data_IF_224953349968
#
_entry.id   IF_224953349968
#
_cell.length_a   1.000
_cell.length_b   1.000
_cell.length_c   1.000
_cell.angle_alpha   90.00
_cell.angle_beta   90.00
_cell.angle_gamma   90.00
#
_symmetry.space_group_name_H-M   'P 1'
#
loop_
_entity.id
_entity.type
_entity.pdbx_description
1 polymer ?
#
# COMPACT_ATOMS: atom_id res chain seq x y z
N UNK A 1 44.64 -19.04 -7.11
CA UNK A 1 43.76 -19.36 -6.33
C UNK A 1 42.57 -18.29 -5.94
N UNK A 2 41.72 -18.88 -6.57
CA UNK A 2 40.34 -17.71 -6.49
C UNK A 2 39.69 -17.95 -4.92
N UNK A 3 39.70 -16.28 -4.77
CA UNK A 3 38.55 -15.93 -3.69
C UNK A 3 37.89 -14.62 -3.92
N UNK A 4 36.70 -14.60 -4.92
CA UNK A 4 35.54 -14.41 -4.53
C UNK A 4 35.47 -13.47 -3.02
N UNK A 5 34.58 -12.17 -3.39
CA UNK A 5 33.44 -11.63 -3.56
C UNK A 5 32.76 -11.54 -2.29
N UNK A 6 32.70 -10.60 -1.54
CA UNK A 6 31.45 -10.16 -0.79
C UNK A 6 31.09 -8.79 -1.16
N UNK A 7 29.88 -8.85 -2.15
CA UNK A 7 29.40 -7.74 -2.61
C UNK A 7 28.04 -7.95 -1.56
N UNK A 8 28.27 -5.96 -0.90
CA UNK A 8 27.26 -5.69 -0.11
C UNK A 8 26.04 -5.90 -0.86
N UNK A 9 25.39 -6.16 -0.63
CA UNK A 9 23.81 -6.29 -1.36
C UNK A 9 23.18 -5.69 -0.79
N UNK A 10 23.16 -3.95 -1.29
CA UNK A 10 22.11 -2.95 -0.98
C UNK A 10 20.97 -3.26 -2.02
N UNK A 11 20.01 -3.71 -1.50
CA UNK A 11 18.80 -4.23 -2.35
C UNK A 11 18.23 -2.73 -2.96
N UNK A 12 19.08 -2.09 -3.98
CA UNK A 12 18.05 -1.25 -4.41
C UNK A 12 17.49 -1.08 -5.48
N UNK A 13 15.53 -1.22 -4.90
CA UNK A 13 14.54 -1.56 -4.91
C UNK A 13 14.33 -0.23 -6.89
N UNK A 14 14.79 -0.89 -7.79
CA UNK A 14 14.51 0.06 -9.03
C UNK A 14 13.03 -0.55 -9.31
N UNK A 15 11.83 0.37 -9.07
CA UNK A 15 10.67 0.09 -9.50
C UNK A 15 10.61 0.65 -10.99
N UNK A 16 10.70 -0.07 -11.69
CA UNK A 16 10.27 0.20 -13.29
C UNK A 16 8.49 1.40 -12.90
N UNK A 17 8.71 2.66 -13.06
CA UNK A 17 7.28 3.22 -12.92
C UNK A 17 6.80 3.33 -14.70
N UNK A 18 5.86 3.48 -15.15
CA UNK A 18 5.52 4.37 -16.23
C UNK A 18 5.30 5.59 -16.43
N UNK A 19 6.49 6.66 -17.72
CA UNK A 19 6.31 7.53 -17.49
C UNK A 19 4.90 8.12 -17.55
N UNK A 20 3.66 8.04 -16.62
CA UNK A 20 2.45 9.20 -16.38
C UNK A 20 2.85 10.34 -16.30
N UNK A 21 1.67 11.18 -17.30
CA UNK A 21 1.79 12.99 -16.50
C UNK A 21 2.05 13.07 -15.48
N UNK A 22 1.92 14.71 -15.60
CA UNK A 22 2.23 15.33 -14.56
C UNK A 22 0.75 15.09 -13.15
N UNK A 23 0.70 13.77 -12.88
CA UNK A 23 -0.19 13.35 -12.04
C UNK A 23 0.83 13.20 -10.08
N UNK A 24 -0.24 14.07 -9.69
CA UNK A 24 0.21 13.75 -7.87
C UNK A 24 -0.24 13.12 -7.45
N UNK A 25 0.39 11.83 -6.97
CA UNK A 25 0.09 11.23 -6.08
C UNK A 25 0.38 11.22 -4.93
N UNK A 26 -0.61 11.11 -3.75
CA UNK A 26 -1.50 11.64 -2.65
C UNK A 26 -0.26 9.81 -1.89
N UNK A 27 0.81 9.65 -1.37
CA UNK A 27 1.23 9.00 -0.49
C UNK A 27 1.22 8.95 1.02
N UNK A 28 -0.13 8.59 2.20
CA UNK A 28 0.41 8.77 3.57
C UNK A 28 1.78 8.41 3.87
N UNK A 29 2.30 9.51 4.81
CA UNK A 29 2.92 9.12 5.97
C UNK A 29 3.22 7.78 6.53
N UNK A 30 4.46 7.15 6.94
CA UNK A 30 5.06 6.25 7.57
C UNK A 30 3.48 6.23 8.85
N UNK A 31 4.06 7.75 9.24
CA UNK A 31 3.41 7.86 10.93
C UNK A 31 1.49 7.31 10.18
N UNK A 32 1.60 8.00 9.43
CA UNK A 32 0.15 7.85 9.28
C UNK A 32 -0.62 6.47 9.03
N UNK A 33 0.28 5.93 8.05
CA UNK A 33 0.12 4.44 7.74
C UNK A 33 -0.33 3.69 9.35
N UNK A 34 0.99 3.65 10.44
CA UNK A 34 1.20 3.30 11.80
C UNK A 34 -0.26 3.55 12.30
N UNK A 35 -0.87 4.66 12.16
CA UNK A 35 -2.15 4.99 12.69
C UNK A 35 -3.47 4.16 11.88
N UNK A 36 -3.11 3.42 11.10
CA UNK A 36 -4.21 2.79 10.02
C UNK A 36 -4.80 1.56 11.38
N UNK A 37 -6.06 1.30 11.37
CA UNK A 37 -6.65 0.25 12.34
C UNK A 37 -7.69 -0.33 11.48
N UNK A 38 -8.21 -1.11 12.45
CA UNK A 38 -9.70 -1.65 11.76
C UNK A 38 -10.68 -1.09 12.02
N UNK A 39 -11.47 -0.76 10.18
CA UNK A 39 -12.67 0.09 10.20
C UNK A 39 -13.43 -0.44 10.21
N UNK A 40 -13.79 -1.50 9.45
CA UNK A 40 -15.05 -2.56 9.15
C UNK A 40 -14.52 -3.96 8.62
N UNK A 41 -15.59 -4.87 8.27
CA UNK A 41 -15.28 -6.05 7.41
C UNK A 41 -16.50 -6.62 6.78
N UNK A 42 -16.13 -7.72 5.91
CA UNK A 42 -17.68 -8.36 5.02
C UNK A 42 -17.24 -8.75 4.63
N UNK A 43 -18.45 -10.66 5.03
CA UNK A 43 -19.51 -10.36 6.22
C UNK A 43 -18.92 -9.98 7.25
N UNK A 44 -19.79 -9.06 8.21
CA UNK A 44 -19.88 -8.93 9.55
C UNK A 44 -20.15 -10.31 10.37
N UNK A 45 -18.75 -11.14 10.61
CA UNK A 45 -18.14 -11.88 11.52
C UNK A 45 -17.64 -11.90 13.02
N UNK A 46 -18.13 -12.65 14.27
CA UNK A 46 -17.36 -12.23 15.04
C UNK A 46 -15.66 -12.83 15.37
N UNK A 47 -15.35 -13.51 14.07
CA UNK A 47 -14.58 -14.10 13.74
C UNK A 47 -13.30 -13.16 13.77
N UNK A 48 -13.20 -12.00 12.49
CA UNK A 48 -12.76 -11.40 11.53
C UNK A 48 -12.11 -10.45 13.20
N UNK A 49 -10.87 -10.27 12.98
CA UNK A 49 -10.02 -8.97 13.67
C UNK A 49 -8.80 -9.03 12.84
N UNK A 50 -8.03 -7.59 13.52
CA UNK A 50 -6.81 -7.01 13.18
C UNK A 50 -6.43 -7.27 15.02
N UNK A 51 -4.58 -7.58 14.65
CA UNK A 51 -4.21 -7.84 15.75
C UNK A 51 -3.54 -5.97 15.70
N UNK A 52 -2.38 -6.49 16.81
CA UNK A 52 -1.77 -5.14 17.09
C UNK A 52 -0.79 -4.64 16.02
N UNK A 53 -1.23 -3.32 15.34
CA UNK A 53 -0.44 -2.81 14.47
C UNK A 53 0.71 -2.51 14.75
N UNK A 54 2.07 -3.31 14.07
CA UNK A 54 3.68 -3.10 14.24
C UNK A 54 4.60 -2.03 13.43
N UNK A 55 4.58 -0.74 14.22
CA UNK A 55 5.17 0.33 13.43
C UNK A 55 6.35 -0.48 12.37
N UNK A 56 6.86 0.31 11.63
CA UNK A 56 8.13 -0.10 10.95
C UNK A 56 8.86 1.56 10.05
N UNK A 57 10.02 1.23 10.53
CA UNK A 57 10.87 2.63 9.64
C UNK A 57 9.91 3.45 8.45
N UNK A 58 9.38 2.55 7.75
CA UNK A 58 9.05 2.79 5.85
C UNK A 58 7.53 2.37 6.27
N UNK A 59 6.77 2.57 7.44
CA UNK A 59 5.46 2.13 6.77
C UNK A 59 4.92 0.90 8.61
N UNK A 60 4.06 0.21 8.06
CA UNK A 60 3.61 -0.43 8.98
C UNK A 60 2.96 -1.98 8.85
N UNK A 61 3.29 -2.76 9.40
CA UNK A 61 2.54 -4.84 9.22
C UNK A 61 1.63 -4.73 10.07
N UNK A 62 0.33 -5.11 9.22
CA UNK A 62 -0.68 -5.52 9.47
C UNK A 62 -0.75 -7.08 9.07
N UNK A 63 -1.46 -7.56 10.86
CA UNK A 63 -1.65 -9.16 11.09
C UNK A 63 -2.71 -9.06 11.70
N UNK A 64 -3.67 -10.22 11.32
CA UNK A 64 -5.19 -10.84 11.35
C UNK A 64 -5.97 -11.92 11.13
N UNK A 65 -7.03 -11.62 11.04
CA UNK A 65 -7.55 -12.98 10.16
C UNK A 65 -9.10 -12.63 9.77
N UNK A 66 -9.18 -13.45 8.55
CA UNK A 66 -10.72 -12.71 7.74
C UNK A 66 -11.44 -13.97 7.78
N UNK A 67 -12.85 -14.01 8.65
CA UNK A 67 -13.44 -15.44 8.63
C UNK A 67 -15.02 -14.69 7.78
N UNK A 68 -14.86 -15.66 6.70
CA UNK A 68 -16.67 -15.68 6.47
C UNK A 68 -17.41 -16.35 7.24
N UNK A 69 -19.17 -15.82 6.58
CA UNK A 69 -20.33 -16.55 7.26
C UNK A 69 -20.41 -17.87 6.53
N UNK A 70 -19.70 -18.37 5.32
CA UNK A 70 -19.58 -19.21 4.66
C UNK A 70 -18.17 -19.78 4.07
N UNK A 71 -17.68 -20.60 4.12
CA UNK A 71 -16.65 -21.15 4.03
C UNK A 71 -16.64 -21.20 2.55
N UNK A 72 -15.72 -20.54 1.42
CA UNK A 72 -15.68 -20.97 0.08
C UNK A 72 -16.17 -19.44 -0.36
N UNK A 73 -16.21 -18.52 0.15
CA UNK A 73 -17.37 -17.03 -0.26
C UNK A 73 -16.07 -16.48 -0.15
N UNK A 74 -16.58 -14.70 -0.81
CA UNK A 74 -15.18 -13.78 -0.34
C UNK A 74 -15.54 -13.36 0.77
N UNK A 75 -14.51 -12.86 1.48
CA UNK A 75 -14.64 -12.01 3.04
C UNK A 75 -13.91 -11.07 2.60
N UNK A 76 -13.68 -10.26 3.34
CA UNK A 76 -12.75 -9.00 3.38
C UNK A 76 -12.52 -8.39 5.03
N UNK A 77 -10.99 -7.79 5.25
CA UNK A 77 -11.18 -6.38 6.47
C UNK A 77 -10.51 -5.42 5.63
N UNK A 78 -11.05 -4.14 6.18
CA UNK A 78 -10.81 -2.97 5.77
C UNK A 78 -9.83 -2.09 7.29
N UNK A 79 -9.03 -1.79 6.78
CA UNK A 79 -7.82 -1.27 7.07
C UNK A 79 -7.58 0.01 6.78
N UNK A 80 -7.80 1.11 8.12
CA UNK A 80 -7.50 2.37 7.61
C UNK A 80 -6.93 3.26 8.48
N UNK A 81 -7.52 4.49 8.29
CA UNK A 81 -7.72 5.61 9.22
C UNK A 81 -8.91 6.68 9.10
N UNK A 82 -9.77 6.90 10.03
CA UNK A 82 -10.43 8.06 9.88
C UNK A 82 -10.14 9.99 9.87
N UNK A 83 -10.55 10.85 9.79
CA UNK A 83 -10.46 12.04 10.04
C UNK A 83 -10.35 13.07 8.31
N UNK A 84 -10.22 14.54 8.92
CA UNK A 84 -9.97 14.72 8.00
C UNK A 84 -9.59 15.12 6.95
N UNK A 85 -9.43 14.87 5.31
CA UNK A 85 -8.42 15.05 4.31
C UNK A 85 -8.69 15.73 3.90
N UNK A 86 -8.31 16.81 2.54
CA UNK A 86 -7.91 17.18 1.75
C UNK A 86 -7.33 16.43 0.26
N UNK A 87 -8.05 15.89 -0.29
CA UNK A 87 -7.21 15.28 -1.39
C UNK A 87 -7.22 16.56 -3.09
N UNK A 88 -8.10 17.43 -2.90
CA UNK A 88 -8.48 18.30 -4.24
C UNK A 88 -7.06 18.52 -5.12
N UNK A 89 -5.92 18.89 -4.45
CA UNK A 89 -4.69 18.86 -5.27
C UNK A 89 -4.06 17.59 -5.54
N UNK A 90 -4.68 16.29 -5.57
CA UNK A 90 -3.86 14.81 -5.71
C UNK A 90 -4.73 14.41 -6.84
N UNK A 91 -4.33 13.88 -7.58
CA UNK A 91 -4.23 12.96 -8.88
C UNK A 91 -5.11 11.57 -8.45
N UNK A 92 -4.37 11.09 -7.76
CA UNK A 92 -5.11 9.66 -6.88
C UNK A 92 -4.34 9.40 -5.58
N UNK A 93 -4.65 8.45 -5.27
CA UNK A 93 -4.23 7.92 -3.60
C UNK A 93 -3.23 6.67 -3.96
N UNK A 94 -1.97 6.69 -3.87
CA UNK A 94 -0.93 5.85 -3.88
C UNK A 94 -0.61 5.03 -2.64
N UNK A 95 -0.28 3.45 -2.13
CA UNK A 95 0.08 2.71 -1.00
C UNK A 95 1.05 1.63 -1.56
N UNK A 96 2.11 1.28 -1.16
CA UNK A 96 2.78 -0.30 -1.43
C UNK A 96 2.94 -0.74 -0.89
N UNK A 97 2.30 -2.23 -1.06
CA UNK A 97 1.85 -3.37 -0.29
C UNK A 97 2.54 -4.36 -0.64
N UNK A 98 3.01 -4.55 0.81
CA UNK A 98 3.86 -6.77 0.68
C UNK A 98 2.95 -7.31 1.44
N UNK A 99 2.66 -8.85 0.62
CA UNK A 99 2.40 -9.81 0.94
C UNK A 99 3.23 -10.58 1.54
N UNK A 100 3.17 -10.33 2.79
CA UNK A 100 3.65 -12.01 3.54
C UNK A 100 3.27 -13.24 3.83
N UNK A 101 2.06 -13.18 3.39
CA UNK A 101 1.58 -14.19 3.67
C UNK A 101 1.67 -15.54 3.53
N UNK A 102 2.03 -16.73 3.49
CA UNK A 102 2.08 -17.98 2.68
C UNK A 102 1.62 -18.21 1.04
N UNK A 103 -0.23 -17.91 1.49
CA UNK A 103 -0.91 -17.18 0.14
C UNK A 103 -1.36 -15.89 -0.54
N UNK A 104 -1.47 -16.06 -1.61
CA UNK A 104 -2.12 -14.72 -2.21
C UNK A 104 -3.24 -14.38 -1.60
N UNK A 105 -2.81 -12.67 -1.78
CA UNK A 105 -4.38 -12.48 -1.12
C UNK A 105 -4.65 -10.80 -1.85
N UNK A 106 -5.66 -10.51 -2.20
CA UNK A 106 -6.84 -9.46 -2.72
C UNK A 106 -6.12 -8.19 -1.98
N UNK A 107 -6.32 -7.13 -2.44
CA UNK A 107 -5.64 -5.95 -1.91
C UNK A 107 -6.98 -4.37 -3.06
N UNK A 108 -7.19 -3.57 -2.61
CA UNK A 108 -7.99 -2.36 -3.05
C UNK A 108 -7.60 -1.33 -2.16
N UNK A 109 -7.49 0.15 -2.48
CA UNK A 109 -7.43 1.15 -1.78
C UNK A 109 -8.95 1.94 -1.68
N UNK A 110 -9.34 2.59 -0.79
CA UNK A 110 -10.94 3.22 -0.77
C UNK A 110 -10.45 4.90 -0.09
N UNK A 111 -11.46 5.35 -0.30
CA UNK A 111 -11.82 6.58 -0.02
C UNK A 111 -13.07 6.68 1.10
N UNK A 112 -13.61 7.35 1.60
CA UNK A 112 -14.85 7.68 2.29
C UNK A 112 -15.05 9.13 2.60
N UNK A 113 -15.90 9.89 2.25
CA UNK A 113 -15.90 11.47 2.41
C UNK A 113 -17.55 11.84 2.59
N UNK A 114 -17.64 13.19 2.09
CA UNK A 114 -19.33 13.77 1.96
C UNK A 114 -19.03 14.55 0.55
N UNK A 115 -20.01 14.45 -0.59
CA UNK A 115 -20.43 15.41 -1.56
C UNK A 115 -21.61 15.60 -1.32
N UNK A 116 -21.90 17.43 -1.21
CA UNK A 116 -23.32 17.42 -0.89
C UNK A 116 -24.07 17.07 0.45
N UNK A 117 -23.41 16.84 1.25
CA UNK A 117 -23.65 16.32 2.29
C UNK A 117 -24.50 14.68 2.68
N UNK A 118 -23.85 14.32 1.56
CA UNK A 118 -24.38 12.78 1.39
C UNK A 118 -22.79 11.92 1.29
N UNK A 119 -22.69 10.96 2.59
CA UNK A 119 -21.62 10.06 2.78
C UNK A 119 -21.24 9.23 1.03
N UNK A 120 -19.88 8.99 0.94
CA UNK A 120 -19.80 7.99 -0.07
C UNK A 120 -18.67 7.04 0.27
N UNK A 121 -18.50 6.44 -0.50
CA UNK A 121 -17.50 4.93 -0.11
C UNK A 121 -16.97 4.73 -1.81
N UNK A 122 -15.90 4.90 -1.79
CA UNK A 122 -15.04 4.68 -3.22
C UNK A 122 -13.91 3.91 -3.27
N UNK A 123 -13.84 2.75 -4.02
CA UNK A 123 -12.59 2.18 -4.20
C UNK A 123 -12.12 1.88 -5.01
N UNK A 124 -10.90 1.51 -5.62
CA UNK A 124 -10.19 1.40 -6.63
C UNK A 124 -10.45 -0.38 -6.84
N UNK A 125 -9.75 -0.94 -8.48
CA UNK A 125 -9.76 -2.45 -8.18
C UNK A 125 -9.13 -3.02 -7.65
N UNK A 126 -9.54 -4.26 -7.77
CA UNK A 126 -8.76 -5.53 -6.54
C UNK A 126 -7.54 -5.91 -7.31
N UNK A 127 -6.39 -5.82 -6.59
CA UNK A 127 -5.42 -6.95 -7.48
C UNK A 127 -4.59 -7.52 -6.46
N UNK A 128 -4.40 -8.52 -7.56
CA UNK A 128 -3.86 -10.00 -6.20
C UNK A 128 -2.10 -9.95 -5.94
N UNK A 129 -1.94 -9.69 -4.84
CA UNK A 129 0.09 -9.46 -4.59
C UNK A 129 -0.16 -11.02 -4.29
N UNK A 130 0.63 -12.09 -4.84
CA UNK A 130 1.47 -13.56 -4.47
C UNK A 130 1.69 -13.07 -3.21
N UNK A 131 2.47 -14.48 -2.64
CA UNK A 131 3.36 -14.58 -1.19
C UNK A 131 4.28 -14.57 -1.95
N UNK A 132 4.79 -13.35 -0.94
CA UNK A 132 6.61 -12.59 -1.14
C UNK A 132 6.20 -11.22 -1.36
N UNK A 133 5.17 -11.47 -2.39
CA UNK A 133 4.97 -10.30 -3.23
C UNK A 133 4.85 -8.78 -2.72
N UNK A 134 5.27 -7.89 -4.00
CA UNK A 134 5.13 -6.59 -3.38
C UNK A 134 4.39 -5.69 -4.33
N UNK A 135 3.21 -4.51 -4.44
CA UNK A 135 2.71 -3.98 -5.53
C UNK A 135 2.66 -2.54 -4.97
N UNK A 136 2.65 -2.07 -6.14
CA UNK A 136 2.11 -0.42 -6.05
C UNK A 136 0.50 -0.36 -6.23
N UNK A 137 -0.20 -0.36 -5.00
CA UNK A 137 -1.35 0.33 -5.37
C UNK A 137 -1.89 1.14 -5.67
N UNK A 138 -2.85 2.28 -7.05
CA UNK A 138 -3.17 3.07 -7.24
C UNK A 138 -4.50 3.13 -7.28
N UNK A 139 -5.47 4.68 -6.55
CA UNK A 139 -6.78 4.88 -7.14
C UNK A 139 -6.39 6.11 -7.60
N UNK A 140 -7.14 6.06 -9.45
CA UNK A 140 -6.91 7.23 -9.60
C UNK A 140 -8.58 7.79 -9.59
N UNK A 141 -8.44 9.07 -9.57
CA UNK A 141 -9.46 10.29 -9.09
C UNK A 141 -10.36 10.57 -10.14
N UNK A 142 -9.62 10.53 -11.56
CA UNK A 142 -10.19 10.74 -12.53
C UNK A 142 -11.45 10.21 -12.74
N UNK A 143 -12.22 11.13 -13.17
CA UNK A 143 -13.88 10.43 -13.35
C UNK A 143 -14.68 10.24 -11.98
N UNK A 144 -13.74 10.41 -11.19
CA UNK A 144 -14.66 10.42 -9.78
C UNK A 144 -15.77 11.67 -9.77
N UNK A 145 -17.08 11.48 -9.19
CA UNK A 145 -18.04 12.26 -8.86
C UNK A 145 -18.27 12.23 -7.36
N UNK A 146 -17.12 12.97 -6.73
CA UNK A 146 -16.84 13.13 -5.07
C UNK A 146 -16.02 14.30 -4.80
N UNK A 147 -16.34 14.75 -4.12
CA UNK A 147 -15.62 16.27 -3.43
C UNK A 147 -13.99 15.68 -2.51
N UNK A 148 -13.39 15.67 -3.18
CA UNK A 148 -11.99 15.26 -2.76
C UNK A 148 -11.12 16.21 -1.58
N UNK A 149 -11.90 17.32 -1.27
CA UNK A 149 -12.10 18.11 -0.22
C UNK A 149 -12.31 17.89 1.07
N UNK A 150 -12.89 17.02 1.21
CA UNK A 150 -13.73 16.55 2.19
C UNK A 150 -14.30 15.16 2.33
N UNK A 151 -12.34 14.32 2.26
CA UNK A 151 -12.59 13.06 2.29
C UNK A 151 -12.65 13.15 3.94
N UNK A 152 -12.97 11.64 4.33
CA UNK A 152 -13.50 11.59 5.98
C UNK A 152 -12.63 10.23 6.51
N UNK A 153 -11.97 9.21 5.15
CA UNK A 153 -11.17 8.34 5.73
C UNK A 153 -10.70 7.67 4.42
N UNK A 154 -9.52 7.03 4.74
CA UNK A 154 -8.69 6.26 3.65
C UNK A 154 -8.04 5.39 4.31
N UNK A 155 -7.61 4.33 3.44
CA UNK A 155 -7.01 2.87 3.41
C UNK A 155 -7.30 2.26 2.64
N UNK A 156 -7.04 0.85 2.85
CA UNK A 156 -6.84 -0.45 1.95
C UNK A 156 -7.61 -1.23 2.68
N UNK A 157 -8.06 -2.16 1.87
CA UNK A 157 -9.22 -3.31 2.30
C UNK A 157 -7.85 -5.02 1.60
N UNK A 158 -7.99 -6.11 2.39
CA UNK A 158 -7.65 -6.96 2.25
C UNK A 158 -8.88 -8.08 2.29
N UNK A 159 -9.11 -8.84 0.76
CA UNK A 159 -9.85 -10.07 0.68
C UNK A 159 -9.40 -11.08 0.15
N UNK A 160 -10.30 -12.37 -0.01
CA UNK A 160 -9.71 -13.49 -0.26
C UNK A 160 -11.22 -14.31 -0.25
N UNK A 161 -11.67 -15.30 -1.22
CA UNK A 161 -12.19 -16.37 -1.21
C UNK A 161 -11.59 -17.26 -0.17
N UNK A 162 -12.08 -17.55 1.35
CA UNK A 162 -11.53 -17.92 2.55
C UNK A 162 -12.34 -19.20 2.73
N UNK A 163 -11.63 -19.95 3.31
CA UNK A 163 -10.11 -20.28 3.41
C UNK A 163 -9.43 -20.58 2.52
N UNK A 164 -8.08 -19.92 2.59
CA UNK A 164 -7.43 -20.39 1.47
C UNK A 164 -6.42 -21.59 1.42
N UNK A 165 -5.74 -22.26 0.49
CA UNK A 165 -5.42 -24.12 0.56
C UNK A 165 -4.68 -23.56 1.86
N UNK A 166 -4.61 -24.46 2.30
CA UNK A 166 -3.97 -25.29 3.94
C UNK A 166 -5.03 -24.59 5.21
N UNK A 167 -6.31 -23.91 4.96
CA UNK A 167 -7.21 -23.80 5.97
C UNK A 167 -6.86 -22.22 6.23
N UNK A 168 -6.19 -21.57 5.44
CA UNK A 168 -5.93 -20.28 5.82
C UNK A 168 -6.87 -19.41 5.81
N UNK A 169 -6.73 -18.46 6.87
CA UNK A 169 -7.83 -17.21 7.49
C UNK A 169 -7.12 -16.10 7.63
N UNK A 170 -5.37 -16.32 7.53
CA UNK A 170 -4.64 -14.97 8.44
C UNK A 170 -4.13 -14.44 7.38
N UNK A 171 -4.03 -13.26 7.32
CA UNK A 171 -3.11 -12.36 6.40
C UNK A 171 -2.17 -11.59 7.40
N UNK A 172 -0.76 -11.34 6.34
CA UNK A 172 0.23 -10.45 6.79
C UNK A 172 0.53 -9.37 6.25
N UNK A 173 0.63 -8.54 6.22
CA UNK A 173 0.43 -7.46 5.36
C UNK A 173 1.73 -6.07 5.56
N UNK A 174 2.27 -5.68 4.50
CA UNK A 174 3.26 -4.18 4.96
C UNK A 174 2.44 -3.80 4.10
N UNK A 175 1.97 -2.35 4.87
CA UNK A 175 2.08 -1.12 3.82
C UNK A 175 3.08 -0.08 4.23
N UNK A 176 3.36 0.75 2.94
CA UNK A 176 4.54 1.62 3.16
C UNK A 176 4.20 2.82 2.07
N UNK A 177 4.73 4.12 2.06
CA UNK A 177 4.18 5.03 1.39
C UNK A 177 5.26 4.88 -0.04
N UNK A 178 4.76 5.33 -1.08
CA UNK A 178 5.29 5.31 -2.42
C UNK A 178 6.29 6.57 -2.42
N UNK A 179 7.51 6.50 -2.82
CA UNK A 179 8.77 7.44 -2.80
C UNK A 179 7.82 8.43 -3.88
N UNK A 180 8.37 9.82 -3.40
CA UNK A 180 8.14 10.63 -4.08
C UNK A 180 8.89 10.97 -5.75
N UNK A 181 8.38 10.96 -6.81
CA UNK A 181 8.99 11.07 -7.96
C UNK A 181 10.74 11.98 -8.04
N UNK A 182 10.16 13.06 -6.81
CA UNK A 182 11.38 13.87 -6.99
C UNK A 182 12.63 12.96 -6.39
N UNK A 183 12.07 12.28 -5.41
CA UNK A 183 13.12 11.46 -4.56
C UNK A 183 14.23 10.57 -5.04
N UNK A 184 13.33 9.93 -6.25
CA UNK A 184 13.71 9.00 -7.00
C UNK A 184 14.74 9.44 -7.55
N UNK A 185 14.19 10.73 -8.53
CA UNK A 185 15.26 11.94 -9.20
C UNK A 185 16.66 12.13 -8.73
N UNK A 186 16.61 12.69 -7.62
CA UNK A 186 17.37 13.07 -6.43
C UNK A 186 18.39 11.93 -6.14
N UNK A 187 18.33 10.98 -6.02
CA UNK A 187 19.03 9.54 -5.91
C UNK A 187 19.59 9.45 -7.05
N UNK A 188 18.74 9.27 -8.12
CA UNK A 188 19.73 9.16 -9.42
C UNK A 188 20.80 10.04 -10.37
N UNK A 189 20.29 11.30 -9.59
CA UNK A 189 21.60 12.74 -10.14
C UNK A 189 22.52 12.36 -8.91
N UNK A 190 22.48 11.87 -7.64
CA UNK A 190 23.50 11.89 -6.65
C UNK A 190 24.63 10.87 -7.03
N UNK A 191 23.96 9.65 -7.27
CA UNK A 191 24.76 8.49 -7.49
C UNK A 191 25.26 9.30 -8.96
N UNK A 192 25.18 9.56 -9.77
CA UNK A 192 25.86 10.14 -11.46
C UNK A 192 27.16 10.99 -10.98
N UNK A 193 26.36 11.92 -10.15
CA UNK A 193 27.09 13.11 -9.28
C UNK A 193 28.54 12.24 -8.62
N UNK A 194 28.30 11.08 -7.84
CA UNK A 194 29.13 10.36 -7.07
C UNK A 194 30.63 9.47 -8.00
N UNK A 195 29.31 8.84 -9.01
CA UNK A 195 30.12 8.40 -10.08
C UNK A 195 31.09 9.38 -10.95
N UNK A 196 30.50 10.44 -11.19
CA UNK A 196 31.68 11.41 -11.68
C UNK A 196 33.12 11.80 -11.22
N UNK A 197 32.43 12.07 -9.96
CA UNK A 197 33.38 12.41 -8.66
C UNK A 197 34.67 11.46 -8.89
N UNK A 198 34.67 9.94 -8.29
CA UNK A 198 35.08 9.17 -7.95
C UNK A 198 36.18 9.00 -9.55
N UNK A 199 35.34 9.12 -11.08
CA UNK A 199 36.29 8.95 -12.22
C UNK A 199 37.41 10.18 -12.07
N UNK A 200 36.88 11.67 -11.49
CA UNK A 200 38.04 12.47 -11.40
C UNK A 200 38.96 12.35 -10.68
N UNK A 201 39.03 11.49 -9.44
CA UNK A 201 39.96 11.58 -8.48
C UNK A 201 40.59 9.96 -8.93
N UNK A 202 40.33 9.05 -10.08
CA UNK A 202 41.50 8.53 -10.07
C UNK A 202 42.02 8.41 -11.63
N UNK A 203 41.51 9.20 -12.61
CA UNK A 203 42.69 10.16 -13.50
C UNK A 203 43.39 11.30 -12.74
#
# INVERSE_FOLDING_TARGET
MKKTLSALVLLAMLVALPALGNATPYSPTSSLIQSFGYISENPVTAGTKLFDVQALDNGAKFIGNIYPTTTGTWAEIRLGTTGAFDLSSYDSFMLQIGNFNENPWAYNLYLTGQTNGVDYYVQSAWSTINNGGTGTLAFDFTGLNVDLSKVTGIGFNIGAIVPLPGQDYTFETIAAPVPEPGTIMLLGAGLVGVGLYIRRKRA
#
